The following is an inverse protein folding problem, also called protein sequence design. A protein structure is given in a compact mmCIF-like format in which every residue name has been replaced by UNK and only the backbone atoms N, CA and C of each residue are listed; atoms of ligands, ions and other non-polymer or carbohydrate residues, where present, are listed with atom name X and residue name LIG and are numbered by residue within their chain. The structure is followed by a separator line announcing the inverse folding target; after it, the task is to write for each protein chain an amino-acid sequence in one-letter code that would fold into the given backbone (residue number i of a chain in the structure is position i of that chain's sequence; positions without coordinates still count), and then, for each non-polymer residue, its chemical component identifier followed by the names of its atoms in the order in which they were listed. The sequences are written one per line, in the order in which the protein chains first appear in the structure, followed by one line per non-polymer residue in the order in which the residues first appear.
data_IF_159420833374
#
_entry.id   IF_159420833374
#
_cell.length_a   1.000
_cell.length_b   1.000
_cell.length_c   1.000
_cell.angle_alpha   90.00
_cell.angle_beta   90.00
_cell.angle_gamma   90.00
#
_symmetry.space_group_name_H-M   'P 1'
#
loop_
_entity.id
_entity.type
_entity.pdbx_description
1 polymer ?
#
# COMPACT_ATOMS: atom_id res chain seq x y z
N UNK A 1 -46.16 -11.67 42.23
CA UNK A 1 -46.03 -11.21 41.16
C UNK A 1 -44.70 -10.13 41.45
N UNK A 2 -43.35 -10.61 40.98
CA UNK A 2 -42.49 -10.09 41.40
C UNK A 2 -41.67 -9.58 39.89
N UNK A 3 -42.12 -8.27 39.53
CA UNK A 3 -41.45 -7.71 38.19
C UNK A 3 -39.82 -7.34 38.61
N UNK A 4 -38.86 -8.16 38.24
CA UNK A 4 -37.68 -7.84 37.90
C UNK A 4 -37.60 -7.16 36.52
N UNK A 5 -37.17 -5.50 36.35
CA UNK A 5 -36.71 -5.21 35.23
C UNK A 5 -35.18 -4.81 36.07
N UNK A 6 -34.58 -4.77 34.54
CA UNK A 6 -33.10 -4.12 34.90
C UNK A 6 -32.13 -5.66 34.31
N UNK A 7 -31.73 -5.82 33.30
CA UNK A 7 -30.89 -5.88 32.75
C UNK A 7 -30.49 -5.53 31.61
N UNK A 8 -30.13 -4.51 30.28
CA UNK A 8 -30.47 -4.67 29.29
C UNK A 8 -28.78 -4.71 28.52
N UNK A 9 -28.60 -5.75 27.67
CA UNK A 9 -27.69 -5.78 27.00
C UNK A 9 -26.10 -5.92 27.48
N UNK A 10 -25.15 -7.26 27.56
CA UNK A 10 -24.32 -7.38 27.46
C UNK A 10 -23.88 -7.80 26.06
N UNK A 11 -24.49 -6.76 25.12
CA UNK A 11 -24.21 -7.00 23.68
C UNK A 11 -23.54 -6.32 22.67
N UNK A 12 -22.44 -5.54 23.61
CA UNK A 12 -22.35 -3.83 23.48
C UNK A 12 -20.59 -3.91 23.72
N UNK A 13 -20.02 -5.17 23.38
CA UNK A 13 -18.72 -5.78 24.00
C UNK A 13 -18.11 -6.08 22.58
N UNK A 14 -18.33 -6.11 21.30
CA UNK A 14 -17.79 -6.63 20.31
C UNK A 14 -17.53 -5.27 19.25
N UNK A 15 -16.43 -4.86 18.33
CA UNK A 15 -15.16 -5.23 18.33
C UNK A 15 -14.37 -4.26 18.39
N UNK A 16 -14.12 -3.11 19.82
CA UNK A 16 -13.45 -1.62 19.33
C UNK A 16 -12.21 -2.13 19.52
N UNK A 17 -12.04 -3.10 18.79
CA UNK A 17 -10.30 -3.50 19.03
C UNK A 17 -9.81 -3.62 16.95
N UNK A 18 -10.15 -2.09 16.36
CA UNK A 18 -9.27 -2.36 15.71
C UNK A 18 -7.72 -1.73 16.02
N UNK A 19 -7.33 -3.10 16.24
CA UNK A 19 -5.73 -2.52 16.29
C UNK A 19 -5.02 -2.09 14.84
N UNK A 20 -4.11 -1.05 15.44
CA UNK A 20 -3.55 -0.60 14.36
C UNK A 20 -2.67 -1.53 13.22
N UNK A 21 -3.20 -2.25 12.45
CA UNK A 21 -2.44 -2.87 11.06
C UNK A 21 -2.73 -1.97 10.01
N UNK A 22 -1.48 -1.67 9.64
CA UNK A 22 -1.08 -1.09 8.58
C UNK A 22 -2.33 -1.20 7.27
N UNK A 23 -2.97 -0.43 7.36
CA UNK A 23 -4.18 -0.33 6.61
C UNK A 23 -3.83 -0.55 5.02
N UNK A 24 -2.65 0.10 4.88
CA UNK A 24 -1.79 -0.21 3.01
C UNK A 24 -0.25 -0.63 3.79
N UNK A 25 -0.39 -1.54 2.43
CA UNK A 25 1.15 -2.27 2.81
C UNK A 25 1.68 -2.49 1.18
N UNK A 26 2.96 -1.49 1.08
CA UNK A 26 3.32 -1.28 -0.75
C UNK A 26 4.86 -2.14 -0.03
N UNK A 27 4.83 -2.61 -1.62
CA UNK A 27 6.48 -3.38 -1.31
C UNK A 27 6.83 -3.43 -2.92
N UNK A 28 8.16 -2.90 -3.25
CA UNK A 28 8.50 -3.04 -4.74
C UNK A 28 9.57 -3.42 -4.76
N UNK A 29 10.26 -4.37 -5.49
CA UNK A 29 11.34 -5.01 -5.73
C UNK A 29 12.31 -3.96 -7.27
N UNK A 30 13.10 -3.34 -7.78
CA UNK A 30 13.22 -3.05 -9.04
C UNK A 30 15.16 -3.36 -9.40
N UNK A 31 15.14 -4.30 -9.86
CA UNK A 31 16.04 -5.02 -10.60
C UNK A 31 17.05 -3.74 -11.16
N UNK A 32 18.18 -3.85 -11.10
CA UNK A 32 19.06 -2.83 -12.12
C UNK A 32 19.79 -4.39 -13.66
N UNK A 33 19.82 -5.09 -13.17
CA UNK A 33 20.33 -6.37 -14.31
C UNK A 33 19.62 -6.20 -15.62
N UNK A 34 18.14 -5.77 -15.16
CA UNK A 34 16.84 -5.69 -16.58
C UNK A 34 15.94 -4.65 -16.31
N UNK A 35 16.22 -3.21 -15.48
CA UNK A 35 15.27 -2.14 -14.91
C UNK A 35 14.02 -2.43 -14.61
N UNK A 36 13.50 -3.81 -14.24
CA UNK A 36 11.72 -4.15 -14.18
C UNK A 36 12.13 -3.98 -12.51
N UNK A 37 10.64 -3.32 -12.16
CA UNK A 37 9.70 -3.26 -11.23
C UNK A 37 9.12 -3.91 -11.18
N UNK A 38 8.93 -4.75 -9.91
CA UNK A 38 7.99 -5.87 -9.47
C UNK A 38 7.24 -5.25 -7.94
N UNK A 39 6.27 -6.06 -7.50
CA UNK A 39 5.51 -5.55 -5.92
C UNK A 39 3.99 -5.60 -6.74
N UNK A 40 3.59 -4.67 -5.98
CA UNK A 40 2.31 -4.12 -5.33
C UNK A 40 2.03 -3.61 -4.22
N UNK A 41 0.59 -3.45 -4.07
CA UNK A 41 0.01 -2.41 -3.04
C UNK A 41 -1.13 -3.72 -2.47
N UNK A 42 -1.07 -4.15 -0.83
CA UNK A 42 -2.43 -4.65 0.31
C UNK A 42 -3.52 -3.63 0.80
N UNK A 43 -4.43 -3.45 0.85
CA UNK A 43 -5.06 -2.66 1.32
C UNK A 43 -6.33 -3.44 2.47
N UNK A 44 -6.07 -2.98 3.73
CA UNK A 44 -6.71 -3.46 4.73
C UNK A 44 -6.51 -4.97 4.62
N UNK A 45 -5.70 -5.89 4.17
CA UNK A 45 -5.51 -7.45 3.96
C UNK A 45 -5.41 -7.80 2.61
N UNK A 46 -6.38 -6.75 1.66
CA UNK A 46 -6.56 -7.25 0.30
C UNK A 46 -5.33 -7.03 -0.66
N UNK A 47 -5.49 -7.69 -1.62
CA UNK A 47 -4.21 -7.13 -2.44
C UNK A 47 -5.33 -6.62 -3.81
N UNK A 48 -4.55 -4.84 -3.97
CA UNK A 48 -5.40 -3.95 -4.49
C UNK A 48 -4.98 -3.74 -6.13
N UNK A 49 -3.46 -3.61 -6.09
CA UNK A 49 -2.41 -3.35 -6.94
C UNK A 49 -1.26 -4.65 -7.05
N UNK A 50 -0.91 -4.65 -8.22
CA UNK A 50 0.41 -4.94 -9.01
C UNK A 50 0.89 -4.19 -9.99
N UNK A 51 2.29 -4.16 -9.45
CA UNK A 51 2.93 -3.69 -10.54
C UNK A 51 3.88 -5.27 -11.24
N UNK A 52 3.80 -5.17 -12.12
CA UNK A 52 4.72 -6.20 -12.94
C UNK A 52 5.01 -5.72 -14.53
N UNK A 53 6.42 -5.18 -13.91
CA UNK A 53 7.46 -4.64 -15.05
C UNK A 53 6.56 -3.25 -15.31
N UNK A 54 6.95 -2.17 -15.50
CA UNK A 54 6.69 -1.07 -15.64
C UNK A 54 7.49 -0.55 -17.26
N UNK A 55 6.96 -0.45 -18.46
CA UNK A 55 7.63 -0.36 -19.39
C UNK A 55 8.53 1.09 -19.40
N UNK A 56 9.50 1.02 -20.02
CA UNK A 56 10.38 2.25 -20.04
C UNK A 56 11.22 2.63 -18.48
N UNK A 57 11.16 1.85 -17.36
CA UNK A 57 12.00 1.69 -16.00
C UNK A 57 13.22 1.79 -16.63
N UNK A 58 14.41 2.31 -16.22
CA UNK A 58 15.77 2.08 -16.73
C UNK A 58 16.42 1.55 -15.33
N UNK A 59 15.80 2.09 -14.25
CA UNK A 59 16.95 1.41 -13.09
C UNK A 59 17.88 3.28 -13.18
N UNK A 60 18.19 3.83 -13.99
CA UNK A 60 19.05 4.76 -13.39
C UNK A 60 18.62 6.25 -12.72
N UNK A 61 19.55 6.78 -12.95
CA UNK A 61 19.42 8.26 -12.03
C UNK A 61 18.26 9.43 -12.67
N UNK A 62 18.60 9.33 -14.23
CA UNK A 62 17.48 9.37 -14.89
C UNK A 62 15.94 9.91 -14.94
N UNK A 63 15.84 8.83 -13.84
CA UNK A 63 14.28 8.35 -13.72
C UNK A 63 13.68 9.30 -12.68
N UNK A 64 14.54 9.74 -11.61
CA UNK A 64 14.12 10.51 -10.03
C UNK A 64 12.85 11.20 -10.25
N UNK A 65 12.46 11.46 -11.52
CA UNK A 65 11.04 12.43 -11.72
C UNK A 65 9.90 11.78 -12.86
N UNK A 66 10.40 10.40 -13.18
CA UNK A 66 9.16 9.50 -13.62
C UNK A 66 8.41 9.02 -12.97
N UNK A 67 7.09 9.11 -13.56
CA UNK A 67 5.55 8.53 -13.05
C UNK A 67 5.37 7.47 -13.54
N UNK A 68 4.98 6.44 -12.73
CA UNK A 68 4.76 4.76 -13.48
C UNK A 68 3.08 4.29 -13.09
N UNK A 69 2.48 4.68 -13.96
CA UNK A 69 0.86 3.87 -13.60
C UNK A 69 1.00 2.69 -12.75
N UNK A 70 0.47 2.11 -11.79
CA UNK A 70 0.14 0.53 -11.68
C UNK A 70 -0.72 -0.01 -11.77
N UNK A 71 -0.98 -1.46 -12.25
CA UNK A 71 -2.17 -1.76 -12.37
C UNK A 71 -2.87 -1.62 -11.21
N UNK A 72 -4.06 -1.79 -11.01
CA UNK A 72 -5.13 -1.88 -9.84
C UNK A 72 -6.49 -2.63 -10.21
N UNK A 73 -6.96 -3.27 -9.08
CA UNK A 73 -8.66 -3.59 -9.33
C UNK A 73 -9.19 -2.59 -9.30
N UNK A 74 -10.75 -2.65 -10.16
CA UNK A 74 -11.76 -1.27 -9.99
C UNK A 74 -12.22 -0.80 -8.93
N UNK A 75 -11.82 0.60 -8.99
CA UNK A 75 -11.64 1.88 -8.44
C UNK A 75 -10.74 2.02 -7.32
N UNK A 76 -9.80 1.31 -7.32
CA UNK A 76 -8.27 1.49 -6.98
C UNK A 76 -7.40 2.09 -7.85
N UNK A 77 -6.10 3.21 -7.75
CA UNK A 77 -5.46 3.49 -8.85
C UNK A 77 -4.03 3.85 -7.41
N UNK A 78 -2.85 3.36 -8.45
CA UNK A 78 -1.35 3.72 -7.67
C UNK A 78 -0.64 4.16 -8.59
N UNK A 79 -0.16 5.50 -8.49
CA UNK A 79 1.37 6.03 -9.18
C UNK A 79 2.67 5.99 -8.45
N UNK A 80 3.23 5.35 -9.05
CA UNK A 80 4.89 5.03 -8.28
C UNK A 80 5.65 6.57 -8.72
N UNK A 81 6.63 6.55 -8.13
CA UNK A 81 8.26 7.53 -8.94
C UNK A 81 9.25 7.22 -7.77
N UNK A 82 10.23 8.03 -8.08
CA UNK A 82 11.52 7.80 -7.39
C UNK A 82 12.07 6.43 -7.23
N UNK A 83 11.65 5.74 -8.43
CA UNK A 83 12.17 4.15 -7.76
C UNK A 83 11.62 3.44 -6.82
N UNK A 84 10.30 3.59 -6.44
CA UNK A 84 9.18 3.18 -5.63
C UNK A 84 9.85 4.36 -4.08
N UNK A 85 9.82 4.80 -4.33
CA UNK A 85 10.41 5.68 -2.99
C UNK A 85 9.10 7.18 -2.77
N UNK A 86 8.48 6.86 -3.92
CA UNK A 86 7.37 7.86 -3.30
C UNK A 86 5.77 7.50 -4.04
N UNK A 87 5.06 6.61 -3.32
CA UNK A 87 3.56 6.34 -3.79
C UNK A 87 2.64 7.27 -4.35
N UNK A 88 1.60 7.55 -4.73
CA UNK A 88 0.35 8.09 -4.95
C UNK A 88 -0.76 6.90 -5.05
N UNK A 89 -1.71 7.02 -3.91
CA UNK A 89 -2.73 5.62 -4.17
C UNK A 89 -3.92 6.41 -3.72
N UNK A 90 -5.02 5.95 -4.54
CA UNK A 90 -6.19 5.94 -4.03
C UNK A 90 -7.14 4.48 -3.80
N UNK A 91 -8.03 4.78 -2.75
CA UNK A 91 -8.88 3.69 -2.99
C UNK A 91 -10.47 4.41 -3.28
N UNK A 92 -11.72 3.78 -2.64
CA UNK A 92 -12.66 4.13 -3.20
C UNK A 92 -13.17 5.44 -2.79
N UNK A 93 -12.59 5.70 -1.30
CA UNK A 93 -12.48 6.51 -0.15
C UNK A 93 -12.17 7.90 -0.27
N UNK A 94 -10.75 7.64 -0.76
CA UNK A 94 -10.17 8.97 -0.26
C UNK A 94 -8.86 8.48 -1.08
N UNK A 95 -7.42 9.02 -1.62
CA UNK A 95 -6.01 9.45 -2.34
C UNK A 95 -5.36 10.39 -0.90
N UNK A 96 -4.27 9.19 -1.17
CA UNK A 96 -3.14 9.66 -0.21
C UNK A 96 -1.93 9.51 -0.78
N UNK A 97 -0.75 10.34 -0.83
CA UNK A 97 0.38 9.89 -0.66
C UNK A 97 1.19 9.65 0.38
N UNK A 98 2.27 8.82 0.09
CA UNK A 98 2.77 8.44 0.82
C UNK A 98 4.84 8.28 0.55
N UNK A 99 5.78 7.76 1.75
CA UNK A 99 6.69 7.94 1.25
C UNK A 99 7.12 6.08 1.27
N UNK A 100 7.83 5.39 0.34
CA UNK A 100 8.49 4.16 0.88
C UNK A 100 10.02 4.26 1.68
N UNK A 101 10.57 3.46 2.74
CA UNK A 101 11.77 3.04 2.85
C UNK A 101 12.37 2.07 1.97
N UNK A 102 13.84 2.41 1.18
CA UNK A 102 14.35 1.98 0.26
C UNK A 102 15.38 1.66 1.29
N UNK A 103 15.82 0.03 0.53
CA UNK A 103 17.19 -0.49 0.65
C UNK A 103 17.76 -0.51 -1.38
N UNK A 104 19.06 -0.02 -0.85
CA UNK A 104 20.26 -0.10 -2.19
C UNK A 104 21.34 -0.91 -1.82
N UNK A 105 20.84 -2.30 -2.61
CA UNK A 105 21.33 -3.06 -2.54
C UNK A 105 22.16 -3.19 -3.79
N UNK A 106 23.10 -3.77 -4.27
CA UNK A 106 24.19 -4.02 -5.09
C UNK A 106 23.57 -4.75 -6.30
N UNK A 107 22.17 -5.42 -6.16
CA UNK A 107 21.54 -5.74 -7.19
C UNK A 107 20.20 -5.08 -7.85
N UNK A 108 19.72 -4.87 -6.67
CA UNK A 108 18.16 -4.18 -6.56
C UNK A 108 17.90 -3.18 -5.79
N UNK A 109 16.80 -2.07 -5.84
CA UNK A 109 15.95 -1.58 -4.95
C UNK A 109 15.21 -2.04 -4.45
N UNK A 110 15.40 -2.30 -3.24
CA UNK A 110 13.80 -2.74 -2.31
C UNK A 110 13.35 -1.31 -1.52
N UNK A 111 11.86 -1.29 -1.79
CA UNK A 111 11.37 -0.47 -1.57
C UNK A 111 10.24 -0.87 -0.66
N UNK A 112 9.89 -0.47 0.75
CA UNK A 112 8.45 -0.96 1.76
C UNK A 112 7.90 -0.01 2.11
N UNK A 113 6.57 -0.06 2.25
CA UNK A 113 5.97 1.40 3.06
C UNK A 113 4.77 0.13 3.48
N UNK A 114 4.31 1.00 5.47
CA UNK A 114 2.95 0.77 6.33
C UNK A 114 2.54 1.63 6.06
N UNK A 115 1.48 2.10 5.72
CA UNK A 115 0.65 3.18 6.29
C UNK A 115 -0.29 2.84 6.86
N UNK A 116 -0.56 4.07 7.87
CA UNK A 116 -1.63 3.84 9.04
C UNK A 116 -2.43 4.53 8.62
N UNK A 117 -3.91 4.39 9.68
CA UNK A 117 -5.04 5.62 9.78
C UNK A 117 -5.37 6.41 8.32
N UNK A 118 -5.13 5.53 7.33
CA UNK A 118 -6.55 5.36 6.19
C UNK A 118 -7.52 4.09 7.36
#
# INVERSE_FOLDING_TARGET
MQFSLASIAPAAILLMASTAQACVNFGSVTSYDNGQMDGGITDNGAHTCTINTIPGFSGGTADENAFWPVSCISGYSATVRNKGAEVAYCNPTECFTFAASCDYATDAIRCNANVFGC
#
